data_IF_491600660814
#
_entry.id   IF_491600660814
#
_cell.length_a   1.000
_cell.length_b   1.000
_cell.length_c   1.000
_cell.angle_alpha   90.00
_cell.angle_beta   90.00
_cell.angle_gamma   90.00
#
_symmetry.space_group_name_H-M   'P 1'
#
loop_
_entity.id
_entity.type
_entity.pdbx_description
1 polymer ?
#
# COMPACT_ATOMS: atom_id res chain seq x y z
N UNK A 1 -31.94 20.36 -1.81
CA UNK A 1 -31.07 20.72 -2.54
C UNK A 1 -31.16 18.57 -3.07
N UNK A 2 -31.37 18.40 -4.69
CA UNK A 2 -30.89 17.16 -4.75
C UNK A 2 -29.84 17.09 -5.89
N UNK A 3 -28.81 15.93 -5.58
CA UNK A 3 -27.83 15.96 -6.22
C UNK A 3 -28.27 14.82 -7.56
N UNK A 4 -27.57 15.37 -8.54
CA UNK A 4 -27.70 15.11 -9.88
C UNK A 4 -27.09 13.41 -9.48
N UNK A 5 -27.37 12.10 -10.72
CA UNK A 5 -27.11 11.65 -11.15
C UNK A 5 -25.50 11.38 -11.03
N UNK A 6 -25.03 11.82 -12.48
CA UNK A 6 -23.56 12.29 -12.19
C UNK A 6 -22.64 12.43 -10.97
N UNK A 7 -23.10 13.48 -10.34
CA UNK A 7 -22.87 14.14 -8.95
C UNK A 7 -22.74 12.73 -8.17
N UNK A 8 -23.89 12.18 -8.09
CA UNK A 8 -23.96 11.23 -6.73
C UNK A 8 -22.99 10.01 -7.28
N UNK A 9 -22.29 9.99 -8.60
CA UNK A 9 -21.32 8.46 -8.77
C UNK A 9 -20.17 9.62 -8.96
N UNK A 10 -20.09 10.55 -9.23
CA UNK A 10 -18.59 11.05 -8.43
C UNK A 10 -18.40 10.93 -7.01
N UNK A 11 -18.90 11.51 -6.14
CA UNK A 11 -18.71 11.49 -5.01
C UNK A 11 -18.51 10.05 -4.66
N UNK A 12 -19.50 8.80 -4.98
CA UNK A 12 -19.28 7.47 -4.76
C UNK A 12 -18.35 6.89 -5.08
N UNK A 13 -17.52 7.64 -6.47
CA UNK A 13 -16.26 7.22 -6.97
C UNK A 13 -15.13 7.57 -5.65
N UNK A 14 -15.12 8.79 -5.35
CA UNK A 14 -13.98 9.48 -4.49
C UNK A 14 -14.16 9.10 -3.34
N UNK A 15 -15.02 8.30 -2.29
CA UNK A 15 -15.57 7.92 -1.08
C UNK A 15 -14.52 6.59 -1.84
N UNK A 16 -14.94 5.75 -2.57
CA UNK A 16 -14.54 4.24 -3.36
C UNK A 16 -13.01 4.53 -3.14
N UNK A 17 -12.55 5.82 -3.99
CA UNK A 17 -10.81 5.83 -4.21
C UNK A 17 -10.21 5.95 -2.80
N UNK A 18 -10.94 6.65 -1.65
CA UNK A 18 -10.53 6.85 -0.40
C UNK A 18 -10.28 5.19 0.14
N UNK A 19 -11.22 4.69 0.01
CA UNK A 19 -11.63 3.53 0.81
C UNK A 19 -10.42 2.18 0.00
N UNK A 20 -10.24 2.26 -1.50
CA UNK A 20 -9.62 1.67 -2.16
C UNK A 20 -7.98 1.96 -1.36
N UNK A 21 -7.79 3.03 -1.93
CA UNK A 21 -5.84 2.67 -1.11
C UNK A 21 -5.98 3.21 0.49
N UNK A 22 -7.05 3.69 1.09
CA UNK A 22 -7.20 3.46 2.60
C UNK A 22 -7.05 2.00 3.44
N UNK A 23 -7.99 1.22 2.42
CA UNK A 23 -7.67 -0.52 3.14
C UNK A 23 -6.54 -1.29 1.86
N UNK A 24 -6.60 -0.38 1.13
CA UNK A 24 -5.39 -1.23 -0.06
C UNK A 24 -4.01 -0.95 1.03
N UNK A 25 -3.76 0.20 1.53
CA UNK A 25 -2.09 0.24 2.11
C UNK A 25 -1.94 -0.47 3.40
N UNK A 26 -2.94 -1.21 4.01
CA UNK A 26 -3.07 -1.67 5.33
C UNK A 26 -1.97 -3.16 5.11
N UNK A 27 -2.64 -3.64 3.69
CA UNK A 27 -2.00 -4.85 3.56
C UNK A 27 -0.35 -4.85 3.91
N UNK A 28 0.11 -4.20 2.81
CA UNK A 28 1.61 -3.50 2.49
C UNK A 28 2.07 -2.63 3.48
N UNK A 29 1.50 -1.87 4.57
CA UNK A 29 2.09 -1.18 5.37
C UNK A 29 2.67 -2.33 6.70
N UNK A 30 1.55 -2.92 6.84
CA UNK A 30 1.88 -3.77 8.26
C UNK A 30 3.05 -4.96 7.50
N UNK A 31 2.75 -5.88 6.25
CA UNK A 31 3.45 -6.55 5.76
C UNK A 31 5.00 -6.03 5.81
N UNK A 32 5.23 -5.00 5.11
CA UNK A 32 6.60 -4.13 5.19
C UNK A 32 7.22 -3.80 6.73
N UNK A 33 6.31 -3.34 7.68
CA UNK A 33 6.41 -3.01 8.56
C UNK A 33 7.23 -4.41 9.25
N UNK A 34 6.45 -5.52 9.58
CA UNK A 34 6.86 -6.59 9.82
C UNK A 34 7.89 -6.65 9.88
N UNK A 35 8.29 -7.02 8.42
CA UNK A 35 9.81 -7.40 7.39
C UNK A 35 11.02 -6.71 8.03
N UNK A 36 10.52 -5.50 7.84
CA UNK A 36 11.70 -4.30 8.77
C UNK A 36 11.87 -4.87 10.53
N UNK A 37 10.52 -5.26 10.82
CA UNK A 37 10.99 -5.38 12.16
C UNK A 37 11.88 -6.61 12.47
N UNK A 38 11.73 -7.83 11.14
CA UNK A 38 12.57 -9.17 11.38
C UNK A 38 13.42 -8.85 11.23
N UNK A 39 13.53 -8.02 10.10
CA UNK A 39 15.30 -7.57 9.47
C UNK A 39 16.16 -7.02 10.55
N UNK A 40 15.77 -5.97 11.22
CA UNK A 40 16.40 -5.46 12.30
C UNK A 40 16.33 -6.37 13.53
N UNK A 41 15.90 -7.36 13.71
CA UNK A 41 15.73 -8.58 14.52
C UNK A 41 17.16 -9.27 14.60
N UNK A 42 16.92 -9.68 13.57
CA UNK A 42 17.92 -10.77 12.27
C UNK A 42 19.16 -10.05 12.95
N UNK A 43 19.44 -8.69 11.93
CA UNK A 43 20.48 -8.00 12.29
C UNK A 43 21.29 -7.40 13.47
N UNK A 44 20.38 -7.54 14.64
CA UNK A 44 21.08 -7.43 15.56
C UNK A 44 21.57 -8.30 16.32
N UNK A 45 21.13 -9.72 16.23
CA UNK A 45 21.59 -10.99 16.35
C UNK A 45 22.84 -11.58 15.34
N UNK A 46 22.95 -11.30 14.29
CA UNK A 46 24.43 -11.24 13.27
C UNK A 46 25.02 -9.92 12.38
N UNK A 47 25.04 -8.93 13.16
CA UNK A 47 25.41 -8.18 12.38
C UNK A 47 26.04 -7.79 11.19
N UNK A 48 27.15 -9.09 10.77
CA UNK A 48 28.00 -9.56 9.69
C UNK A 48 27.23 -9.58 8.55
N UNK A 49 25.84 -9.93 8.50
CA UNK A 49 24.88 -10.53 8.19
C UNK A 49 23.94 -9.44 7.25
N UNK A 50 23.85 -8.21 7.92
CA UNK A 50 23.10 -6.90 7.75
C UNK A 50 23.25 -6.74 6.37
N UNK A 51 24.44 -6.66 5.26
CA UNK A 51 24.17 -6.03 4.26
C UNK A 51 23.25 -7.18 3.43
N UNK A 52 23.03 -8.52 3.63
CA UNK A 52 22.02 -9.69 3.37
C UNK A 52 20.57 -9.15 3.43
N UNK A 53 20.21 -9.20 4.76
CA UNK A 53 19.79 -9.27 5.04
C UNK A 53 18.68 -7.97 4.73
N UNK A 54 19.53 -6.60 5.08
CA UNK A 54 18.10 -5.73 4.41
C UNK A 54 18.51 -5.78 3.01
N UNK A 55 19.08 -6.31 1.97
CA UNK A 55 19.11 -6.47 0.52
C UNK A 55 17.76 -7.24 0.19
N UNK A 56 17.69 -8.68 0.98
CA UNK A 56 16.19 -9.54 1.29
C UNK A 56 14.99 -9.10 1.64
N UNK A 57 15.34 -8.14 2.66
CA UNK A 57 14.05 -7.04 3.23
C UNK A 57 13.42 -6.19 1.74
N UNK A 58 14.70 -5.48 1.50
CA UNK A 58 14.04 -4.71 0.29
C UNK A 58 13.34 -5.31 -0.52
N UNK A 59 14.24 -6.42 -1.02
CA UNK A 59 13.34 -7.26 -2.13
C UNK A 59 11.34 -7.55 -1.29
N UNK A 60 11.61 -8.04 -0.24
CA UNK A 60 10.42 -8.33 -0.07
C UNK A 60 9.38 -7.16 0.34
N UNK A 61 9.99 -6.20 0.44
CA UNK A 61 9.23 -4.84 0.83
C UNK A 61 8.82 -4.68 -0.66
N UNK A 62 9.56 -4.80 -1.54
CA UNK A 62 9.40 -3.59 -2.85
C UNK A 62 7.93 -5.09 -3.18
N UNK A 63 7.99 -6.14 -3.23
CA UNK A 63 6.90 -7.23 -3.99
C UNK A 63 5.61 -6.87 -3.01
N UNK A 64 5.69 -6.32 -1.69
CA UNK A 64 4.41 -6.05 -0.66
C UNK A 64 3.99 -4.70 -1.62
N UNK A 65 4.89 -3.54 -1.91
CA UNK A 65 4.17 -2.67 -2.10
C UNK A 65 3.31 -2.34 -3.62
N UNK A 66 3.93 -3.34 -4.14
CA UNK A 66 3.10 -3.86 -5.73
C UNK A 66 1.56 -3.83 -5.19
N UNK A 67 1.23 -4.04 -4.44
CA UNK A 67 0.06 -4.43 -3.93
C UNK A 67 -0.53 -3.12 -3.38
N UNK A 68 -0.17 -2.37 -2.60
CA UNK A 68 -0.40 -0.80 -2.42
C UNK A 68 -0.83 -0.12 -3.70
N UNK A 69 0.58 -0.19 -5.03
CA UNK A 69 0.25 0.16 -6.13
C UNK A 69 -0.55 0.19 -6.77
N UNK A 70 -1.18 -1.43 -6.71
CA UNK A 70 -2.58 -1.51 -7.75
C UNK A 70 -3.95 -1.30 -7.00
N UNK A 71 -3.68 -0.73 -5.72
CA UNK A 71 -5.02 0.16 -5.13
C UNK A 71 -4.97 1.93 -5.52
N UNK A 72 -3.42 1.99 -5.42
CA UNK A 72 -3.57 3.26 -5.70
C UNK A 72 -3.69 3.68 -7.19
N UNK A 73 -3.34 3.06 -8.13
CA UNK A 73 -4.07 2.52 -9.47
C UNK A 73 -5.75 2.75 -9.64
N UNK A 74 -6.48 1.70 -9.02
CA UNK A 74 -7.66 1.90 -8.80
C UNK A 74 -8.26 3.06 -8.43
N UNK A 75 -7.77 3.74 -7.35
CA UNK A 75 -7.63 4.91 -6.72
C UNK A 75 -7.99 5.87 -7.71
N UNK A 76 -6.90 6.29 -8.32
CA UNK A 76 -6.65 7.56 -9.76
C UNK A 76 -7.71 6.77 -10.81
N UNK A 77 -8.12 5.77 -11.22
CA UNK A 77 -9.16 5.28 -11.90
C UNK A 77 -10.57 6.05 -11.56
N UNK A 78 -10.97 5.60 -10.31
CA UNK A 78 -12.05 6.15 -9.73
C UNK A 78 -12.21 7.68 -9.37
N UNK A 79 -11.07 8.57 -9.19
CA UNK A 79 -10.83 9.59 -9.73
C UNK A 79 -11.12 10.71 -10.43
N UNK A 80 -10.46 10.46 -11.54
CA UNK A 80 -9.82 10.47 -12.73
C UNK A 80 -10.26 10.38 -14.32
N UNK A 81 -11.30 9.17 -13.90
CA UNK A 81 -11.72 8.08 -15.27
C UNK A 81 -13.54 8.47 -15.17
N UNK A 82 -14.01 7.87 -13.79
CA UNK A 82 -14.90 7.90 -13.45
C UNK A 82 -15.51 9.10 -12.72
#
# INVERSE_FOLDING_TARGET
MAISGPDFVKGMAMLGAGIAMGLGAIGPGVGEGFAAGKACEAIGKKPEEAGLLTRTMLVGQAVAESTGIYSLVVALLLLFVV
#
